data_IF_727089630423
#
_entry.id   IF_727089630423
#
_cell.length_a   1.000
_cell.length_b   1.000
_cell.length_c   1.000
_cell.angle_alpha   90.00
_cell.angle_beta   90.00
_cell.angle_gamma   90.00
#
_symmetry.space_group_name_H-M   'P 1'
#
loop_
_entity.id
_entity.type
_entity.pdbx_description
1 polymer ?
#
# COMPACT_ATOMS: atom_id res chain seq x y z
N UNK A 1 8.80 -21.52 5.91
CA UNK A 1 8.45 -20.59 4.95
C UNK A 1 9.65 -19.41 4.63
N UNK A 2 9.74 -19.06 3.43
CA UNK A 2 10.65 -18.30 2.90
C UNK A 2 10.62 -16.86 3.33
N UNK A 3 11.25 -15.97 3.68
CA UNK A 3 11.37 -14.65 3.72
C UNK A 3 11.06 -13.73 1.89
N UNK A 4 9.96 -12.80 1.83
CA UNK A 4 10.04 -12.10 1.14
C UNK A 4 11.39 -11.60 0.09
N UNK A 5 11.03 -11.85 -0.80
CA UNK A 5 12.82 -11.18 -1.88
C UNK A 5 11.93 -9.76 -1.69
N UNK A 6 13.22 -8.74 -0.97
CA UNK A 6 12.98 -7.47 -1.55
C UNK A 6 13.65 -6.63 -2.32
N UNK A 7 13.20 -5.78 -2.70
CA UNK A 7 13.28 -4.57 -3.78
C UNK A 7 13.24 -2.98 -3.32
N UNK A 8 14.16 -2.37 -3.86
CA UNK A 8 13.75 -0.59 -3.95
C UNK A 8 13.24 -0.25 -5.23
N UNK A 9 12.36 0.71 -5.29
CA UNK A 9 11.50 1.57 -6.51
C UNK A 9 12.15 2.65 -6.36
N UNK A 10 12.08 3.38 -7.14
CA UNK A 10 12.95 4.38 -7.78
C UNK A 10 12.86 5.52 -6.60
N UNK A 11 11.65 5.45 -6.24
CA UNK A 11 11.03 6.71 -5.50
C UNK A 11 12.13 6.27 -3.63
N UNK A 12 12.82 5.11 -3.51
CA UNK A 12 13.05 4.78 -2.23
C UNK A 12 12.13 3.56 -1.41
N UNK A 13 10.67 3.33 -1.89
CA UNK A 13 9.66 2.68 -1.38
C UNK A 13 10.16 1.44 -1.36
N UNK A 14 9.69 0.29 -0.33
CA UNK A 14 10.08 -0.83 -0.49
C UNK A 14 9.03 -1.54 -1.85
N UNK A 15 9.54 -2.69 -2.31
CA UNK A 15 9.20 -3.88 -2.74
C UNK A 15 8.97 -4.99 -2.26
N UNK A 16 7.79 -5.47 -2.10
CA UNK A 16 8.22 -7.30 -1.37
C UNK A 16 7.95 -8.43 -2.27
N UNK A 17 8.27 -9.13 -3.01
CA UNK A 17 7.97 -10.45 -3.63
C UNK A 17 7.74 -11.73 -2.42
N UNK A 18 6.46 -12.25 -2.64
CA UNK A 18 6.33 -13.64 -1.74
C UNK A 18 5.63 -14.14 -3.16
N UNK A 19 6.41 -15.47 -3.44
CA UNK A 19 7.06 -16.49 -4.37
C UNK A 19 6.45 -17.79 -3.76
N UNK A 20 5.49 -18.59 -4.92
CA UNK A 20 5.24 -19.85 -5.00
C UNK A 20 5.82 -21.01 -5.06
N UNK A 21 6.11 -22.22 -3.98
CA UNK A 21 7.38 -23.02 -4.31
C UNK A 21 7.64 -23.18 -5.96
N UNK A 22 9.06 -22.97 -6.49
CA UNK A 22 9.34 -22.92 -7.40
C UNK A 22 9.68 -21.92 -8.39
N UNK A 23 9.14 -20.52 -7.82
CA UNK A 23 9.10 -19.07 -8.24
C UNK A 23 9.99 -18.74 -7.69
N UNK A 24 10.77 -17.78 -8.59
CA UNK A 24 11.98 -16.84 -7.98
C UNK A 24 11.73 -15.56 -9.30
N UNK A 25 11.10 -14.41 -8.40
CA UNK A 25 10.98 -13.11 -8.70
C UNK A 25 12.38 -12.84 -9.49
N UNK A 26 12.26 -11.83 -10.68
CA UNK A 26 13.29 -11.42 -11.07
C UNK A 26 13.28 -10.25 -11.89
N UNK A 27 12.90 -9.43 -10.12
CA UNK A 27 12.78 -7.47 -11.08
C UNK A 27 13.92 -6.81 -11.09
N UNK A 28 13.76 -6.15 -12.03
CA UNK A 28 14.61 -5.16 -12.86
C UNK A 28 14.64 -4.20 -12.22
N UNK A 29 15.23 -2.98 -12.57
CA UNK A 29 15.52 -1.76 -12.06
C UNK A 29 14.57 -0.70 -12.07
N UNK A 30 13.75 -0.14 -11.33
CA UNK A 30 12.85 1.26 -11.66
C UNK A 30 12.99 1.76 -12.35
N UNK A 31 12.79 2.49 -13.04
CA UNK A 31 13.45 3.66 -14.27
C UNK A 31 12.51 4.55 -14.29
N UNK A 32 11.14 4.89 -13.79
CA UNK A 32 10.31 5.62 -13.82
C UNK A 32 10.70 7.17 -13.18
N UNK A 33 10.43 8.05 -14.33
CA UNK A 33 10.88 9.56 -13.70
C UNK A 33 10.02 9.50 -12.56
N UNK A 34 10.32 9.66 -11.24
CA UNK A 34 9.21 9.67 -10.46
C UNK A 34 9.51 11.06 -9.32
N UNK A 35 9.14 12.07 -8.71
CA UNK A 35 9.36 13.23 -8.10
C UNK A 35 9.60 12.38 -6.46
N UNK A 36 10.66 13.60 -5.78
CA UNK A 36 10.46 13.33 -4.78
C UNK A 36 9.46 13.26 -3.79
N UNK A 37 9.93 12.29 -2.69
CA UNK A 37 8.44 12.12 -1.66
C UNK A 37 8.43 13.12 -1.09
N UNK A 38 7.08 13.33 -0.91
CA UNK A 38 6.71 14.69 0.38
C UNK A 38 6.88 13.53 1.78
N UNK A 39 7.32 13.58 2.71
CA UNK A 39 7.88 13.08 4.35
C UNK A 39 6.53 13.05 4.78
N UNK A 40 5.84 14.55 4.78
CA UNK A 40 4.41 14.70 5.91
C UNK A 40 3.22 14.99 4.70
N UNK A 41 2.48 13.72 3.78
CA UNK A 41 1.62 14.64 2.97
C UNK A 41 -0.05 14.48 3.56
N UNK A 42 -0.11 14.34 4.66
CA UNK A 42 -1.25 14.17 5.22
C UNK A 42 -1.32 15.19 6.79
N UNK A 43 -2.58 15.53 7.01
CA UNK A 43 -2.57 16.13 8.60
C UNK A 43 -3.65 15.13 9.11
N UNK A 44 -3.85 14.52 10.99
CA UNK A 44 -5.36 14.72 11.50
C UNK A 44 -5.90 15.38 11.51
N UNK A 45 -7.10 15.51 12.04
CA UNK A 45 -8.24 17.18 12.12
C UNK A 45 -9.12 15.89 13.52
N UNK A 46 -9.31 16.34 15.01
CA UNK A 46 -10.22 15.67 15.22
C UNK A 46 -11.41 16.48 15.34
N UNK A 47 -12.53 15.61 15.28
CA UNK A 47 -13.69 16.35 15.22
C UNK A 47 -14.36 15.86 16.69
N UNK A 48 -14.63 16.80 17.50
CA UNK A 48 -14.94 16.88 18.85
C UNK A 48 -16.59 16.48 18.71
N UNK A 49 -17.24 16.44 17.70
CA UNK A 49 -18.51 16.21 17.70
C UNK A 49 -18.91 14.13 17.44
N UNK A 50 -17.90 13.83 17.13
CA UNK A 50 -17.88 12.40 16.63
C UNK A 50 -17.08 11.80 17.51
N UNK A 51 -16.09 12.77 17.90
CA UNK A 51 -14.88 12.14 19.11
C UNK A 51 -13.65 10.97 18.45
N UNK A 52 -13.94 11.45 16.64
CA UNK A 52 -13.26 10.92 15.90
C UNK A 52 -11.90 11.26 15.38
N UNK A 53 -11.05 10.92 14.85
CA UNK A 53 -9.69 11.52 14.12
C UNK A 53 -10.20 11.15 12.74
N UNK A 54 -10.22 12.49 11.59
CA UNK A 54 -10.21 12.23 10.08
C UNK A 54 -8.65 12.80 9.89
N UNK A 55 -8.80 11.53 8.79
CA UNK A 55 -7.75 12.04 7.87
C UNK A 55 -7.88 13.06 6.66
N UNK A 56 -7.15 14.00 6.30
CA UNK A 56 -7.12 15.10 5.39
C UNK A 56 -5.72 14.91 4.80
N UNK A 57 -5.40 14.58 3.28
CA UNK A 57 -5.11 14.11 2.12
C UNK A 57 -4.79 14.40 1.04
N UNK A 58 -4.68 15.96 1.16
CA UNK A 58 -4.82 16.51 -0.65
C UNK A 58 -4.51 15.88 -1.72
N UNK A 59 -2.71 15.19 -1.26
CA UNK A 59 -2.18 14.56 -2.87
C UNK A 59 -2.79 13.53 -3.62
N UNK A 60 -3.92 13.03 -2.51
CA UNK A 60 -5.12 12.11 -3.16
C UNK A 60 -5.65 12.41 -4.68
N UNK A 61 -5.68 13.41 -4.48
CA UNK A 61 -6.30 14.13 -6.02
C UNK A 61 -5.63 13.85 -6.97
N UNK A 62 -4.49 13.59 -6.90
CA UNK A 62 -3.41 13.64 -7.70
C UNK A 62 -3.09 12.07 -8.28
N UNK A 63 -3.88 10.87 -7.56
CA UNK A 63 -4.25 9.58 -7.56
C UNK A 63 -4.43 9.32 -8.99
N UNK A 64 -4.00 8.45 -9.77
CA UNK A 64 -3.60 7.78 -11.07
C UNK A 64 -5.36 7.33 -11.02
N UNK A 65 -5.72 7.47 -12.05
CA UNK A 65 -7.38 7.31 -12.26
C UNK A 65 -7.62 6.70 -13.75
N UNK A 66 -8.02 5.16 -13.69
CA UNK A 66 -8.96 4.67 -14.43
C UNK A 66 -7.25 4.58 -15.94
N UNK A 67 -6.14 4.44 -15.66
CA UNK A 67 -5.13 4.00 -16.54
C UNK A 67 -5.70 3.24 -17.43
N UNK A 68 -5.67 3.56 -18.54
CA UNK A 68 -5.71 1.75 -19.57
C UNK A 68 -4.67 0.62 -18.99
N UNK A 69 -5.18 -0.45 -18.96
CA UNK A 69 -4.94 -2.02 -18.64
C UNK A 69 -3.33 -2.04 -18.99
N UNK A 70 -2.71 -1.61 -20.10
CA UNK A 70 -1.01 -1.48 -20.19
C UNK A 70 -0.34 -0.28 -19.71
N UNK A 71 -1.02 0.14 -19.15
CA UNK A 71 -0.21 1.72 -18.12
C UNK A 71 -0.91 1.13 -16.93
N UNK A 72 -1.49 0.25 -16.16
CA UNK A 72 -1.67 0.01 -14.90
C UNK A 72 -0.47 -0.24 -14.07
N UNK A 73 -0.53 0.76 -12.85
CA UNK A 73 0.64 0.24 -12.26
C UNK A 73 1.00 -1.10 -11.06
N UNK A 74 0.03 -1.75 -11.23
CA UNK A 74 -0.09 -2.77 -10.65
C UNK A 74 0.39 -4.10 -11.74
N UNK A 75 0.50 -4.18 -12.48
CA UNK A 75 0.43 -5.17 -13.63
C UNK A 75 1.95 -5.22 -13.59
N UNK A 76 2.59 -6.55 -14.31
CA UNK A 76 3.99 -6.31 -14.49
C UNK A 76 4.67 -5.30 -15.27
N UNK A 77 5.54 -5.05 -15.31
CA UNK A 77 6.60 -4.34 -15.99
C UNK A 77 8.05 -4.41 -16.15
N UNK A 78 7.87 -5.10 -17.19
CA UNK A 78 9.28 -6.07 -17.43
C UNK A 78 10.62 -4.74 -17.71
N UNK A 79 9.94 -3.43 -18.33
CA UNK A 79 10.95 -2.98 -18.97
C UNK A 79 11.66 -1.62 -17.39
N UNK A 80 10.65 -1.70 -16.34
CA UNK A 80 11.24 -1.00 -15.15
C UNK A 80 10.33 0.58 -15.46
N UNK A 81 9.84 0.81 -16.53
CA UNK A 81 9.31 2.28 -17.16
C UNK A 81 7.79 2.40 -16.86
N UNK A 82 6.79 1.56 -16.73
CA UNK A 82 5.42 1.40 -16.39
C UNK A 82 4.73 1.43 -15.36
N UNK A 83 5.42 0.64 -14.16
CA UNK A 83 4.50 0.16 -13.34
C UNK A 83 5.43 0.48 -11.93
N UNK A 84 4.53 0.24 -10.66
CA UNK A 84 5.11 -0.02 -9.49
C UNK A 84 5.55 -1.51 -8.91
N UNK A 85 5.37 -2.32 -10.67
CA UNK A 85 6.21 -3.76 -10.00
C UNK A 85 6.96 -4.03 -11.58
N UNK A 86 8.05 -3.29 -11.35
CA UNK A 86 9.24 -3.77 -11.81
C UNK A 86 9.84 -4.66 -12.07
N UNK A 87 8.92 -6.22 -12.84
CA UNK A 87 9.46 -7.17 -13.20
C UNK A 87 8.17 -7.80 -13.86
N UNK A 88 9.20 -8.54 -15.03
CA UNK A 88 8.22 -9.75 -15.87
C UNK A 88 7.24 -10.24 -15.47
N UNK A 89 7.07 -11.19 -14.58
CA UNK A 89 5.81 -11.75 -13.47
C UNK A 89 6.01 -11.45 -12.03
N UNK A 90 4.93 -12.54 -11.36
CA UNK A 90 5.13 -12.06 -9.55
C UNK A 90 3.63 -12.55 -9.27
N UNK A 91 3.85 -13.75 -8.21
CA UNK A 91 2.88 -14.29 -7.35
C UNK A 91 1.67 -13.36 -6.78
N UNK A 92 2.65 -12.79 -5.55
CA UNK A 92 1.94 -11.33 -4.47
C UNK A 92 3.18 -10.94 -4.31
N UNK A 93 2.68 -9.60 -4.37
CA UNK A 93 3.52 -8.12 -4.27
C UNK A 93 3.51 -7.58 -3.47
N UNK A 94 4.17 -6.77 -2.66
CA UNK A 94 3.00 -5.60 -1.42
C UNK A 94 4.05 -4.63 -1.19
N UNK A 95 4.08 -3.43 -1.89
CA UNK A 95 4.89 -2.28 -1.59
C UNK A 95 4.10 -0.67 -0.65
N UNK A 96 4.93 0.23 -0.67
CA UNK A 96 4.24 0.92 -0.03
C UNK A 96 3.85 1.83 -0.92
N UNK A 97 2.06 2.64 -0.70
CA UNK A 97 1.74 3.51 -1.34
C UNK A 97 2.30 4.45 -2.13
N UNK A 98 2.03 4.98 -3.34
CA UNK A 98 2.62 6.43 -3.96
C UNK A 98 1.50 7.74 -3.97
N UNK A 99 0.47 6.86 -3.17
CA UNK A 99 -0.67 8.45 -2.69
C UNK A 99 -1.04 7.73 -1.34
N UNK A 100 -0.23 8.05 -0.20
CA UNK A 100 -0.59 7.70 0.73
C UNK A 100 -1.52 8.40 1.64
N UNK A 101 -2.76 7.94 2.50
CA UNK A 101 -3.36 8.41 3.30
C UNK A 101 -2.71 9.27 4.94
N UNK A 102 -0.97 8.30 4.88
CA UNK A 102 -0.86 8.26 6.35
C UNK A 102 0.88 8.22 5.80
N UNK A 103 1.68 8.75 6.13
CA UNK A 103 2.92 8.59 6.22
C UNK A 103 4.08 8.90 7.20
N UNK A 104 5.45 8.64 7.55
CA UNK A 104 6.51 8.81 8.46
C UNK A 104 6.10 7.52 9.68
N UNK A 105 5.55 6.40 9.05
CA UNK A 105 5.29 5.20 10.72
C UNK A 105 7.05 4.90 11.02
N UNK A 106 7.04 4.73 12.67
CA UNK A 106 8.04 4.96 13.10
C UNK A 106 8.61 6.19 13.94
N UNK A 107 7.70 7.05 14.18
CA UNK A 107 7.83 8.08 15.18
C UNK A 107 6.80 7.86 16.22
N UNK A 108 6.84 8.55 17.16
CA UNK A 108 5.96 8.29 18.79
C UNK A 108 4.66 8.71 18.70
N UNK A 109 3.85 8.20 18.88
CA UNK A 109 2.69 8.53 18.84
C UNK A 109 1.81 10.41 19.15
N UNK A 110 1.17 10.75 18.65
CA UNK A 110 1.08 12.09 19.50
C UNK A 110 -0.29 11.70 20.40
N UNK A 111 -0.23 12.62 21.36
CA UNK A 111 -0.26 12.79 22.40
C UNK A 111 -2.05 12.95 22.35
N UNK A 112 -2.93 13.11 23.49
CA UNK A 112 -4.37 13.38 23.52
C UNK A 112 -4.37 14.97 23.16
N UNK A 113 -5.45 15.34 22.62
CA UNK A 113 -6.11 16.32 22.02
C UNK A 113 -6.17 17.21 23.28
N UNK A 114 -4.82 18.37 23.43
CA UNK A 114 -4.81 19.22 24.74
C UNK A 114 -5.52 20.71 23.96
N UNK A 115 -6.86 20.80 25.29
CA UNK A 115 -7.48 22.23 25.08
C UNK A 115 -8.67 22.19 24.57
N UNK A 116 -9.25 23.14 24.40
CA UNK A 116 -10.73 23.93 23.83
C UNK A 116 -10.66 23.80 22.42
N UNK A 117 -9.42 24.29 21.90
CA UNK A 117 -9.63 24.86 20.27
C UNK A 117 -9.61 23.60 19.16
N UNK A 118 -9.47 23.68 18.13
CA UNK A 118 -9.52 22.90 16.57
C UNK A 118 -8.12 22.02 17.41
N UNK A 119 -8.32 20.70 16.58
CA UNK A 119 -6.52 19.91 17.20
C UNK A 119 -6.32 19.33 16.04
N UNK A 120 -5.20 19.58 15.64
CA UNK A 120 -4.31 18.52 14.64
C UNK A 120 -3.39 18.25 14.29
N UNK A 121 -3.03 17.28 14.01
CA UNK A 121 -1.87 16.10 14.12
C UNK A 121 -1.02 16.02 13.46
N UNK A 122 0.42 15.50 12.85
CA UNK A 122 0.91 14.67 11.48
C UNK A 122 -0.08 13.35 10.93
N UNK A 123 -0.09 12.77 10.40
CA UNK A 123 -0.67 12.16 9.65
C UNK A 123 0.49 11.14 9.68
N UNK A 124 0.92 10.73 10.96
CA UNK A 124 1.54 9.48 10.64
C UNK A 124 1.31 8.23 10.83
N UNK A 125 1.47 7.53 9.93
CA UNK A 125 1.52 6.07 9.87
C UNK A 125 1.84 5.53 8.29
N UNK A 126 2.15 4.03 8.07
CA UNK A 126 2.31 3.52 6.58
C UNK A 126 0.87 2.99 5.51
N UNK A 127 1.18 3.36 4.32
CA UNK A 127 0.33 2.80 3.93
C UNK A 127 0.61 1.74 2.59
N UNK A 128 0.55 0.39 2.72
CA UNK A 128 0.67 -0.50 1.70
C UNK A 128 -0.42 -0.65 0.79
N UNK A 129 0.26 -1.17 -0.62
CA UNK A 129 -0.75 -1.64 -1.51
C UNK A 129 -0.46 -3.49 -1.60
N UNK A 130 -1.39 -4.58 -1.18
CA UNK A 130 -1.19 -6.06 -1.71
C UNK A 130 -1.74 -6.03 -3.33
N UNK A 131 -0.76 -6.54 -3.69
CA UNK A 131 -1.18 -7.32 -4.99
C UNK A 131 -1.51 -8.66 -4.79
N UNK A 132 -2.61 -9.43 -5.21
CA UNK A 132 -2.71 -10.97 -5.08
C UNK A 132 -2.13 -11.76 -6.13
N UNK A 133 -1.82 -11.18 -7.48
CA UNK A 133 -1.34 -11.63 -9.08
C UNK A 133 -1.22 -11.37 -9.91
N UNK A 134 -0.25 -11.24 -10.97
CA UNK A 134 -0.28 -10.45 -12.21
C UNK A 134 -1.25 -10.57 -13.08
N UNK A 135 -2.32 -11.31 -13.15
CA UNK A 135 -3.43 -11.61 -13.56
C UNK A 135 -4.04 -10.19 -13.40
N UNK A 136 -4.13 -9.58 -14.77
CA UNK A 136 -5.27 -7.75 -14.38
C UNK A 136 -6.91 -7.82 -14.02
N UNK A 137 -6.81 -9.04 -14.52
CA UNK A 137 -8.67 -9.56 -14.73
C UNK A 137 -9.09 -10.25 -13.28
N UNK A 138 -8.01 -11.07 -12.56
CA UNK A 138 -8.56 -12.17 -11.63
C UNK A 138 -9.07 -11.30 -10.43
N UNK A 139 -9.14 -11.96 -9.56
CA UNK A 139 -9.87 -12.35 -8.21
C UNK A 139 -9.58 -12.79 -7.63
N UNK A 140 -9.37 -12.37 -5.99
CA UNK A 140 -9.35 -13.20 -4.34
C UNK A 140 -10.19 -14.60 -4.72
N UNK A 141 -11.29 -14.85 -5.31
CA UNK A 141 -12.06 -15.87 -5.17
C UNK A 141 -11.89 -16.54 -6.07
N UNK A 142 -11.09 -16.29 -7.20
CA UNK A 142 -10.47 -16.99 -8.51
C UNK A 142 -9.35 -17.94 -8.20
N UNK A 143 -8.67 -17.48 -7.29
CA UNK A 143 -7.18 -18.20 -6.99
C UNK A 143 -7.28 -19.12 -6.68
N UNK A 144 -6.25 -20.23 -6.95
CA UNK A 144 -5.85 -21.76 -6.06
C UNK A 144 -5.66 -21.79 -4.94
N UNK A 145 -6.09 -22.42 -4.28
CA UNK A 145 -5.97 -23.00 -2.67
C UNK A 145 -4.36 -22.44 -2.27
N UNK A 146 -3.13 -22.63 -2.81
CA UNK A 146 -1.69 -22.25 -2.41
C UNK A 146 -1.56 -20.81 -2.96
N UNK A 147 -2.06 -20.31 -3.95
CA UNK A 147 -1.81 -18.73 -4.06
C UNK A 147 -3.09 -18.25 -3.29
N UNK A 148 -4.22 -17.66 -3.06
CA UNK A 148 -4.97 -17.95 -2.10
C UNK A 148 -4.26 -17.85 -0.31
N UNK A 149 -3.30 -18.98 0.34
CA UNK A 149 -2.74 -18.80 1.01
C UNK A 149 -1.54 -17.88 1.32
N UNK A 150 -0.41 -18.05 0.03
CA UNK A 150 0.15 -16.82 -0.06
C UNK A 150 -0.44 -15.54 -0.10
N UNK A 151 -1.18 -15.06 -0.13
CA UNK A 151 -1.93 -13.55 -0.05
C UNK A 151 -2.01 -13.58 1.30
N UNK A 152 -2.59 -14.75 2.28
CA UNK A 152 -2.86 -14.49 3.38
C UNK A 152 -1.16 -14.79 3.96
N UNK A 153 -0.30 -15.09 3.49
CA UNK A 153 0.92 -15.03 4.24
C UNK A 153 1.71 -13.52 4.05
N UNK A 154 1.49 -13.12 3.47
CA UNK A 154 1.82 -11.86 2.88
C UNK A 154 1.27 -10.95 3.69
N UNK A 155 0.01 -10.95 3.99
CA UNK A 155 -1.09 -10.23 5.04
C UNK A 155 -0.46 -10.58 6.34
N UNK A 156 -0.48 -11.87 6.97
CA UNK A 156 0.37 -12.21 8.31
C UNK A 156 1.92 -11.34 8.24
N UNK A 157 2.40 -11.84 7.43
CA UNK A 157 4.07 -10.96 7.34
C UNK A 157 4.03 -9.74 7.54
N UNK A 158 2.89 -8.64 6.47
CA UNK A 158 3.00 -7.64 6.67
C UNK A 158 2.49 -6.88 8.28
N UNK A 159 1.31 -7.50 8.25
CA UNK A 159 0.86 -7.35 9.55
C UNK A 159 1.67 -7.24 11.26
N UNK A 160 2.73 -8.61 10.75
CA UNK A 160 3.72 -8.59 11.87
C UNK A 160 4.57 -7.51 12.31
N UNK A 161 5.30 -7.11 10.81
CA UNK A 161 6.03 -6.38 10.80
C UNK A 161 5.74 -4.35 11.21
N UNK A 162 4.56 -4.19 10.43
CA UNK A 162 3.90 -2.86 10.82
C UNK A 162 3.46 -2.83 12.41
N UNK A 163 2.82 -3.52 12.97
CA UNK A 163 2.63 -3.67 14.44
C UNK A 163 3.84 -3.09 15.32
N UNK A 164 4.82 -4.05 14.43
CA UNK A 164 6.34 -3.96 15.40
C UNK A 164 7.10 -2.12 15.13
N UNK A 165 6.59 -1.41 14.79
CA UNK A 165 6.99 -0.18 14.30
C UNK A 165 6.29 0.75 15.04
N UNK A 166 7.61 1.71 16.13
CA UNK A 166 7.35 2.71 16.62
C UNK A 166 5.73 3.28 16.73
N UNK A 167 4.95 3.70 17.77
CA UNK A 167 3.69 4.51 17.33
C UNK A 167 2.71 3.89 16.29
N UNK A 168 2.88 2.41 15.59
CA UNK A 168 1.73 1.57 15.14
C UNK A 168 0.66 1.20 16.64
N UNK A 169 -0.47 1.36 16.59
CA UNK A 169 -1.67 1.08 17.38
C UNK A 169 -2.36 -0.14 17.22
N UNK A 170 -2.69 0.54 15.60
CA UNK A 170 -3.29 -0.56 14.77
C UNK A 170 -2.96 -0.59 13.22
N UNK A 171 -2.98 -2.14 13.18
CA UNK A 171 -2.95 -2.55 11.45
C UNK A 171 -3.87 -2.93 11.02
N UNK A 172 -4.78 -2.08 9.73
CA UNK A 172 -6.35 -1.89 9.29
C UNK A 172 -6.04 -2.83 8.07
N UNK A 173 -6.40 -4.02 7.68
CA UNK A 173 -5.93 -4.44 6.19
C UNK A 173 -7.84 -4.71 5.35
N UNK A 174 -7.62 -3.91 4.43
CA UNK A 174 -9.36 -4.01 3.79
C UNK A 174 -9.42 -4.65 2.20
N UNK A 175 -10.16 -4.42 1.45
CA UNK A 175 -10.15 -4.58 -0.31
C UNK A 175 -11.11 -3.55 -0.68
N UNK A 176 -10.90 -3.18 -1.24
CA UNK A 176 -12.48 -2.23 -2.02
C UNK A 176 -12.11 -2.97 -3.52
N UNK A 177 -13.11 -3.05 -3.73
CA UNK A 177 -14.01 -3.92 -4.73
C UNK A 177 -15.07 -3.42 -5.32
N UNK A 178 -15.01 -2.99 -6.82
CA UNK A 178 -16.26 -2.80 -7.29
C UNK A 178 -16.10 -1.05 -7.55
N UNK A 179 -16.42 -0.82 -9.39
CA UNK A 179 -16.70 0.59 -9.61
C UNK A 179 -17.18 1.41 -8.43
N UNK A 180 -18.53 0.87 -8.43
CA UNK A 180 -19.76 1.79 -7.66
C UNK A 180 -19.06 2.50 -5.95
N UNK A 181 -17.82 1.85 -5.70
CA UNK A 181 -17.83 2.05 -4.14
C UNK A 181 -15.81 2.89 -4.23
N UNK A 182 -15.76 3.47 -5.56
CA UNK A 182 -14.34 4.46 -5.33
C UNK A 182 -13.67 3.80 -6.07
N UNK A 183 -13.18 2.90 -6.69
CA UNK A 183 -12.33 1.93 -7.39
C UNK A 183 -11.48 2.82 -8.55
N UNK A 184 -10.20 3.21 -8.75
CA UNK A 184 -9.65 4.18 -8.84
C UNK A 184 -8.52 4.16 -10.01
N UNK A 185 -8.15 2.06 -9.65
CA UNK A 185 -7.65 1.63 -10.63
C UNK A 185 -8.62 0.05 -11.11
N UNK A 186 -8.65 -0.13 -12.22
CA UNK A 186 -9.61 -1.48 -12.86
C UNK A 186 -9.03 -2.76 -12.17
N UNK A 187 -8.19 -2.88 -12.20
CA UNK A 187 -7.14 -3.88 -11.04
C UNK A 187 -7.93 -4.29 -9.70
N UNK A 188 -8.59 -5.57 -9.57
CA UNK A 188 -9.25 -5.68 -8.62
C UNK A 188 -8.68 -6.05 -7.48
N UNK A 189 -7.52 -5.56 -7.32
CA UNK A 189 -6.48 -6.04 -6.31
C UNK A 189 -5.66 -4.74 -5.74
N UNK A 190 -5.87 -4.81 -4.67
CA UNK A 190 -5.35 -3.88 -3.55
C UNK A 190 -5.74 -3.35 -2.34
N UNK A 191 -5.12 -4.05 -1.04
CA UNK A 191 -5.57 -3.92 0.52
C UNK A 191 -4.10 -2.96 0.66
N UNK A 192 -5.13 -1.82 0.94
CA UNK A 192 -4.66 -0.73 2.04
C UNK A 192 -4.79 -0.88 3.70
N UNK A 193 -3.52 -0.86 3.94
CA UNK A 193 -3.48 -0.72 5.36
C UNK A 193 -3.09 0.64 5.80
N UNK A 194 -4.47 1.81 6.33
CA UNK A 194 -4.35 2.69 7.08
C UNK A 194 -4.01 2.04 8.48
N UNK A 195 -3.10 3.21 9.00
CA UNK A 195 -2.36 2.74 10.52
C UNK A 195 -3.07 3.90 11.35
N UNK A 196 -3.93 3.86 12.42
CA UNK A 196 -4.41 4.56 12.88
C UNK A 196 -3.58 4.64 14.00
N UNK A 197 -3.06 6.12 14.93
CA UNK A 197 -3.17 6.56 15.93
C UNK A 197 -4.06 6.71 17.02
#
# INVERSE_FOLDING_TARGET
MTAPTRWTLADGRDLLFFSLPGHVPAPVSDRRPLPERDPAPSRLRFDRATGQWVIVAAQRQDRTYKPPAARCPLCPGPTGLSSEVPAPDYDVVVFENRFPSLAGAGIAPIGAPDGDGFVSAPGHGRCEVICFSADHTGSFAGLDPAHARLVVHAWRHRTAELTALPGVAQVFCFENRGEEIGVTLPTRTARFTPIRI
#
